data_IF_842937580869
#
_entry.id   IF_842937580869
#
_cell.length_a   1.000
_cell.length_b   1.000
_cell.length_c   1.000
_cell.angle_alpha   90.00
_cell.angle_beta   90.00
_cell.angle_gamma   90.00
#
_symmetry.space_group_name_H-M   'P 1'
#
loop_
_entity.id
_entity.type
_entity.pdbx_description
1 polymer ?
#
# COMPACT_ATOMS: atom_id res chain seq x y z
N UNK A 1 43.67 21.95 37.70
CA UNK A 1 43.19 20.23 37.84
C UNK A 1 41.89 20.23 37.63
N UNK A 2 41.21 20.29 36.54
CA UNK A 2 41.20 18.76 35.50
C UNK A 2 39.46 18.42 35.80
N UNK A 3 39.43 19.25 34.64
CA UNK A 3 37.82 18.79 33.62
C UNK A 3 37.44 17.62 33.64
N UNK A 4 36.18 16.83 33.61
CA UNK A 4 35.97 15.63 33.39
C UNK A 4 34.92 15.96 32.11
N UNK A 5 35.32 16.36 30.59
CA UNK A 5 33.77 16.29 29.46
C UNK A 5 33.83 14.60 29.11
N UNK A 6 32.84 14.44 29.55
CA UNK A 6 32.34 13.59 28.97
C UNK A 6 32.74 13.35 27.88
N UNK A 7 32.46 12.16 26.59
CA UNK A 7 32.95 12.33 25.26
C UNK A 7 31.83 11.71 25.05
N UNK A 8 31.00 12.27 23.86
CA UNK A 8 29.95 11.39 23.61
C UNK A 8 30.33 10.88 22.14
N UNK A 9 30.81 9.72 22.31
CA UNK A 9 31.76 9.22 20.49
C UNK A 9 30.27 8.13 20.63
N UNK A 10 29.19 9.04 19.75
CA UNK A 10 28.47 7.64 18.56
C UNK A 10 28.75 8.07 17.58
N UNK A 11 29.74 6.88 17.42
CA UNK A 11 30.29 6.88 16.11
C UNK A 11 29.73 5.90 15.09
N UNK A 12 28.22 6.65 14.27
CA UNK A 12 28.02 6.66 13.47
C UNK A 12 28.57 5.94 12.35
N UNK A 13 28.90 4.24 11.94
CA UNK A 13 29.30 3.73 10.86
C UNK A 13 27.72 3.50 9.71
N UNK A 14 27.73 4.81 9.14
CA UNK A 14 26.49 4.67 7.98
C UNK A 14 27.31 3.43 7.06
N UNK A 15 26.54 2.77 7.18
CA UNK A 15 26.23 1.68 6.31
C UNK A 15 26.73 1.86 4.67
N UNK A 16 27.57 1.85 4.42
CA UNK A 16 28.57 2.29 2.95
C UNK A 16 27.93 1.18 2.04
N UNK A 17 26.89 1.44 1.12
CA UNK A 17 26.50 0.90 -0.08
C UNK A 17 27.50 0.63 -0.64
N UNK A 18 28.93 0.70 -0.99
CA UNK A 18 29.99 0.57 -2.24
C UNK A 18 30.92 -0.75 -1.38
N UNK A 19 31.17 -1.28 -0.39
CA UNK A 19 31.71 -2.22 0.35
C UNK A 19 30.47 -3.42 0.38
N UNK A 20 29.54 -3.65 -0.07
CA UNK A 20 28.46 -4.71 -0.17
C UNK A 20 29.04 -5.73 -1.05
N UNK A 21 28.99 -6.94 -0.28
CA UNK A 21 28.89 -8.59 -0.74
C UNK A 21 27.64 -8.56 -1.90
N UNK A 22 27.70 -9.13 -2.99
CA UNK A 22 26.61 -9.33 -3.76
C UNK A 22 25.52 -10.03 -2.81
N UNK A 23 24.22 -9.88 -2.96
CA UNK A 23 22.98 -10.21 -2.42
C UNK A 23 22.74 -10.00 -0.90
N UNK A 24 23.53 -9.31 0.11
CA UNK A 24 23.43 -9.09 1.50
C UNK A 24 22.47 -8.09 1.47
N UNK A 25 21.51 -8.30 2.46
CA UNK A 25 20.22 -7.68 2.43
C UNK A 25 20.53 -6.55 3.70
N UNK A 26 20.48 -5.48 3.21
CA UNK A 26 21.05 -4.35 4.32
C UNK A 26 20.20 -3.96 5.04
N UNK A 27 18.78 -4.21 4.77
CA UNK A 27 17.72 -3.70 5.99
C UNK A 27 18.05 -4.68 7.04
N UNK A 28 18.13 -6.22 6.69
CA UNK A 28 18.51 -7.37 7.89
C UNK A 28 19.39 -6.69 8.88
N UNK A 29 20.48 -6.25 8.61
CA UNK A 29 21.71 -6.07 9.14
C UNK A 29 21.36 -4.54 9.67
N UNK A 30 20.62 -3.60 9.28
CA UNK A 30 20.28 -2.71 9.88
C UNK A 30 19.56 -2.45 11.17
N UNK A 31 18.51 -3.88 10.88
CA UNK A 31 17.54 -4.01 12.17
C UNK A 31 18.36 -4.79 13.20
N UNK A 32 19.59 -5.11 12.59
CA UNK A 32 20.52 -6.18 14.06
C UNK A 32 21.16 -5.02 14.43
N UNK A 33 21.60 -4.28 13.75
CA UNK A 33 22.46 -3.29 14.32
C UNK A 33 21.64 -2.41 15.06
N UNK A 34 20.51 -1.97 15.25
CA UNK A 34 19.60 -1.32 16.05
C UNK A 34 18.79 -2.16 17.00
N UNK A 35 19.23 -3.71 17.33
CA UNK A 35 18.97 -4.14 18.32
C UNK A 35 17.22 -4.67 17.75
N UNK A 36 16.52 -4.76 16.73
CA UNK A 36 15.33 -4.67 16.08
C UNK A 36 14.68 -6.31 15.99
N UNK A 37 13.78 -6.44 15.66
CA UNK A 37 13.24 -7.67 15.18
C UNK A 37 12.10 -7.17 14.70
N UNK A 38 11.68 -7.90 13.23
CA UNK A 38 10.52 -7.95 12.70
C UNK A 38 9.81 -9.22 12.57
N UNK A 39 8.61 -9.36 13.18
CA UNK A 39 7.77 -10.86 13.39
C UNK A 39 6.70 -10.36 12.87
N UNK A 40 5.86 -10.97 12.39
CA UNK A 40 4.45 -11.34 12.57
C UNK A 40 3.82 -11.47 13.89
N UNK A 41 2.77 -10.46 13.95
CA UNK A 41 1.93 -10.20 15.37
C UNK A 41 0.59 -11.10 15.00
N UNK A 42 -0.68 -11.38 15.93
CA UNK A 42 -1.67 -11.79 15.13
C UNK A 42 -1.98 -10.95 14.33
N UNK A 43 -2.56 -11.71 13.42
CA UNK A 43 -3.20 -11.16 12.01
C UNK A 43 -4.48 -10.32 12.26
N UNK A 44 -4.24 -9.10 11.26
CA UNK A 44 -5.34 -8.52 11.57
C UNK A 44 -6.29 -7.81 10.83
N UNK A 45 -5.80 -8.20 9.20
CA UNK A 45 -5.73 -8.01 7.82
C UNK A 45 -5.41 -8.83 7.16
N UNK A 46 -6.55 -9.29 6.16
CA UNK A 46 -6.11 -10.16 4.51
C UNK A 46 -6.01 -9.29 3.81
N UNK A 47 -5.31 -8.84 2.91
CA UNK A 47 -5.04 -7.85 1.96
C UNK A 47 -4.89 -9.32 0.67
N UNK A 48 -6.04 -8.56 -0.18
CA UNK A 48 -6.21 -9.54 -1.77
C UNK A 48 -5.66 -8.74 -2.86
N UNK A 49 -4.69 -9.02 -3.22
CA UNK A 49 -4.26 -8.94 -5.02
C UNK A 49 -5.16 -9.39 -5.54
N UNK A 50 -6.39 -8.56 -6.20
CA UNK A 50 -6.55 -9.81 -7.41
C UNK A 50 -6.47 -9.66 -8.79
N UNK A 51 -5.27 -9.07 -8.75
CA UNK A 51 -3.98 -8.91 -10.14
C UNK A 51 -3.68 -7.84 -10.26
N UNK A 52 -3.15 -7.27 -11.86
CA UNK A 52 -2.48 -6.21 -12.55
C UNK A 52 -3.28 -5.54 -13.19
N UNK A 53 -4.27 -6.36 -13.94
CA UNK A 53 -5.29 -5.67 -14.84
C UNK A 53 -5.74 -3.95 -14.64
N UNK A 54 -5.63 -2.79 -14.85
CA UNK A 54 -5.57 -1.91 -14.52
C UNK A 54 -6.60 -0.87 -15.88
N UNK A 55 -6.65 0.15 -15.75
CA UNK A 55 -7.27 1.19 -16.93
C UNK A 55 -6.39 2.07 -17.31
N UNK A 56 -5.25 2.07 -16.12
CA UNK A 56 -4.35 3.18 -16.28
C UNK A 56 -2.70 2.65 -16.66
N UNK A 57 -1.79 3.93 -16.49
CA UNK A 57 -0.48 3.13 -16.45
C UNK A 57 0.13 4.18 -15.66
N UNK A 58 0.26 4.50 -14.82
CA UNK A 58 0.60 4.99 -13.64
C UNK A 58 2.00 5.13 -13.85
N UNK A 59 3.03 6.43 -13.57
CA UNK A 59 4.48 6.33 -13.69
C UNK A 59 5.09 5.68 -12.58
N UNK A 60 4.53 5.94 -11.44
CA UNK A 60 4.89 5.46 -10.25
C UNK A 60 4.63 3.97 -9.66
N UNK A 61 3.56 3.36 -10.72
CA UNK A 61 3.08 1.75 -10.07
C UNK A 61 4.42 0.91 -9.68
N UNK A 62 4.88 0.61 -8.55
CA UNK A 62 5.18 -0.39 -7.85
C UNK A 62 4.50 -2.13 -8.10
N UNK A 63 3.08 -1.83 -8.71
CA UNK A 63 2.50 -3.75 -9.46
C UNK A 63 3.30 -3.60 -10.92
N UNK A 64 3.43 -2.77 -11.49
CA UNK A 64 3.68 -2.48 -13.04
C UNK A 64 1.91 -2.68 -13.58
N UNK A 65 0.93 -2.47 -12.73
CA UNK A 65 -0.33 -2.52 -13.40
C UNK A 65 -0.59 -1.85 -14.90
N UNK A 66 -1.47 -1.68 -15.76
CA UNK A 66 -1.88 -1.31 -16.49
C UNK A 66 -3.08 -2.34 -17.87
N UNK A 67 -3.19 -1.82 -18.81
CA UNK A 67 -4.32 -2.41 -19.34
C UNK A 67 -3.80 -3.66 -20.92
N UNK A 68 -2.87 -3.67 -20.55
CA UNK A 68 -2.33 -5.23 -21.13
C UNK A 68 -1.91 -6.20 -20.38
N UNK A 69 -2.10 -6.03 -19.10
CA UNK A 69 -1.56 -6.78 -18.18
C UNK A 69 -3.09 -8.02 -18.11
N UNK A 70 -2.53 -9.35 -17.88
CA UNK A 70 -3.56 -10.52 -17.66
C UNK A 70 -3.22 -11.33 -16.58
N UNK A 71 -2.79 -10.46 -15.61
CA UNK A 71 -2.72 -11.40 -14.10
C UNK A 71 -4.22 -10.92 -13.33
N UNK A 72 -5.14 -11.92 -13.62
CA UNK A 72 -6.29 -11.57 -13.18
C UNK A 72 -6.64 -13.14 -12.12
N UNK A 73 -7.13 -12.82 -11.07
CA UNK A 73 -7.77 -13.66 -9.98
C UNK A 73 -9.06 -14.59 -10.42
N UNK A 74 -8.83 -15.70 -10.59
CA UNK A 74 -10.24 -16.52 -10.54
C UNK A 74 -11.27 -16.89 -9.86
N UNK A 75 -12.42 -16.99 -10.14
CA UNK A 75 -13.43 -17.28 -9.36
C UNK A 75 -13.43 -18.60 -8.22
N UNK A 76 -12.25 -19.39 -8.50
CA UNK A 76 -12.22 -20.69 -8.15
C UNK A 76 -11.39 -20.33 -7.14
N UNK A 77 -10.30 -19.43 -7.34
CA UNK A 77 -9.37 -18.66 -6.12
C UNK A 77 -9.98 -18.15 -5.35
N UNK A 78 -10.58 -17.26 -5.51
CA UNK A 78 -11.62 -16.37 -4.74
C UNK A 78 -12.06 -16.93 -4.10
N UNK A 79 -12.90 -18.23 -4.37
CA UNK A 79 -14.50 -19.29 -3.23
C UNK A 79 -13.07 -20.05 -2.18
N UNK A 80 -12.15 -20.25 -2.82
CA UNK A 80 -11.09 -20.82 -1.78
C UNK A 80 -10.57 -19.61 -0.77
N UNK A 81 -10.32 -18.56 -1.22
CA UNK A 81 -9.80 -17.26 -0.23
C UNK A 81 -10.92 -16.89 0.59
N UNK A 82 -11.87 -16.97 0.22
CA UNK A 82 -13.68 -16.78 1.23
C UNK A 82 -14.24 -18.11 1.84
N UNK A 83 -13.54 -19.35 1.60
CA UNK A 83 -14.00 -20.54 2.48
C UNK A 83 -12.80 -20.09 3.42
N UNK A 84 -11.61 -19.92 3.35
CA UNK A 84 -10.59 -19.77 4.20
C UNK A 84 -10.88 -18.62 4.89
N UNK A 85 -11.48 -17.32 4.82
CA UNK A 85 -11.58 -16.53 6.02
C UNK A 85 -12.81 -16.33 6.30
N UNK A 86 -13.67 -17.53 5.63
CA UNK A 86 -14.65 -17.60 6.69
C UNK A 86 -14.74 -18.02 7.79
N UNK A 87 -13.73 -19.31 7.87
CA UNK A 87 -12.83 -19.81 9.55
C UNK A 87 -11.98 -18.77 10.12
N UNK A 88 -11.82 -17.70 9.70
CA UNK A 88 -11.32 -17.19 10.77
C UNK A 88 -11.63 -15.61 11.89
N UNK A 89 -10.99 -15.28 12.10
CA UNK A 89 -11.77 -14.10 13.25
C UNK A 89 -11.13 -12.63 12.25
N UNK A 90 -10.48 -12.85 11.34
CA UNK A 90 -9.71 -11.33 10.74
C UNK A 90 -11.04 -11.17 9.86
N UNK A 91 -11.50 -9.53 10.46
CA UNK A 91 -12.40 -8.79 10.55
C UNK A 91 -12.21 -7.65 9.80
N UNK A 92 -10.81 -7.45 8.57
CA UNK A 92 -10.81 -6.64 8.00
C UNK A 92 -9.98 -6.99 6.47
N UNK A 93 -10.60 -6.41 5.29
CA UNK A 93 -10.51 -7.29 4.40
C UNK A 93 -10.04 -6.02 3.42
N UNK A 94 -8.35 -5.62 2.92
CA UNK A 94 -8.18 -4.63 1.99
C UNK A 94 -8.15 -5.32 0.29
N UNK A 95 -8.65 -5.23 -0.34
CA UNK A 95 -8.42 -5.30 -1.56
C UNK A 95 -7.86 -4.62 -2.53
N UNK A 96 -6.53 -5.07 -3.02
CA UNK A 96 -5.90 -4.65 -3.96
C UNK A 96 -5.30 -5.12 -5.30
N UNK A 97 -4.31 -4.77 -6.00
CA UNK A 97 -4.22 -4.87 -7.21
C UNK A 97 -3.80 -3.66 -8.17
N UNK A 98 -3.76 -4.39 -9.69
CA UNK A 98 -4.08 -2.91 -10.68
C UNK A 98 -5.49 -2.06 -9.96
N UNK A 99 -6.39 -1.98 -10.83
CA UNK A 99 -7.76 -1.27 -10.88
C UNK A 99 -8.73 -2.81 -9.95
N UNK A 100 -8.64 -2.81 -8.95
CA UNK A 100 -9.48 -4.34 -8.22
C UNK A 100 -11.06 -4.37 -8.91
N UNK A 101 -11.65 -3.78 -9.46
CA UNK A 101 -12.98 -3.54 -9.92
C UNK A 101 -12.63 -3.99 -11.54
N UNK A 102 -11.55 -3.67 -12.09
CA UNK A 102 -11.15 -4.81 -13.11
C UNK A 102 -11.40 -5.89 -13.37
N UNK A 103 -11.42 -6.56 -12.48
CA UNK A 103 -11.92 -8.11 -12.13
C UNK A 103 -13.14 -8.46 -12.37
N UNK A 104 -13.36 -9.58 -13.64
CA UNK A 104 -15.31 -9.45 -13.48
C UNK A 104 -15.52 -10.10 -12.55
N UNK A 105 -14.96 -10.61 -11.27
CA UNK A 105 -15.78 -11.55 -10.52
C UNK A 105 -15.55 -10.32 -9.01
N UNK A 106 -15.29 -9.36 -8.77
CA UNK A 106 -14.94 -8.48 -7.95
C UNK A 106 -16.51 -8.35 -7.24
N UNK A 107 -17.37 -7.69 -7.98
CA UNK A 107 -18.43 -7.84 -7.04
C UNK A 107 -19.33 -8.74 -6.42
N UNK A 108 -19.09 -9.95 -6.98
CA UNK A 108 -18.86 -11.45 -6.29
C UNK A 108 -18.00 -11.83 -4.94
N UNK A 109 -16.67 -11.15 -5.00
CA UNK A 109 -16.13 -11.13 -3.83
C UNK A 109 -16.34 -10.57 -2.85
N UNK A 110 -16.69 -9.26 -3.03
CA UNK A 110 -17.49 -7.92 -2.21
C UNK A 110 -18.79 -8.79 -1.35
N UNK A 111 -19.37 -9.21 -2.55
CA UNK A 111 -20.92 -9.77 -1.83
C UNK A 111 -20.68 -10.85 -0.91
N UNK A 112 -19.58 -12.02 -1.35
CA UNK A 112 -19.28 -13.34 -0.59
C UNK A 112 -18.58 -12.94 0.74
N UNK A 113 -18.08 -11.80 0.78
CA UNK A 113 -17.18 -11.45 1.58
C UNK A 113 -18.41 -10.90 2.74
N UNK A 114 -18.66 -9.79 2.19
CA UNK A 114 -20.11 -9.27 3.39
C UNK A 114 -21.70 -10.27 3.87
N UNK A 115 -21.39 -11.51 2.93
CA UNK A 115 -22.17 -12.70 3.45
C UNK A 115 -21.87 -13.30 4.93
N UNK A 116 -20.52 -13.33 4.88
CA UNK A 116 -19.88 -13.90 6.34
C UNK A 116 -20.36 -13.51 7.70
N UNK A 117 -19.68 -14.21 8.84
CA UNK A 117 -20.55 -13.72 10.14
C UNK A 117 -19.35 -14.27 10.68
N UNK A 118 -18.93 -13.21 12.05
CA UNK A 118 -18.84 -12.02 11.31
C UNK A 118 -18.70 -11.00 10.77
N UNK A 119 -19.70 -10.04 10.34
CA UNK A 119 -19.48 -9.06 9.18
C UNK A 119 -17.87 -8.85 9.29
N UNK A 120 -17.84 -8.80 8.06
CA UNK A 120 -15.88 -7.87 7.72
C UNK A 120 -16.56 -6.54 6.80
N UNK A 121 -15.62 -6.06 7.38
CA UNK A 121 -14.86 -4.96 6.75
C UNK A 121 -14.15 -4.74 5.90
N UNK A 122 -14.48 -3.87 4.49
CA UNK A 122 -13.98 -4.52 3.33
C UNK A 122 -12.88 -2.66 2.82
N UNK A 123 -11.67 -2.71 2.50
CA UNK A 123 -11.73 -1.87 2.16
C UNK A 123 -10.95 -1.94 0.80
N UNK A 124 -11.04 -0.80 -0.51
CA UNK A 124 -10.79 -1.38 -1.68
C UNK A 124 -10.25 0.04 -2.33
N UNK A 125 -9.04 -0.72 -2.89
CA UNK A 125 -7.79 0.29 -3.18
C UNK A 125 -8.23 0.86 -4.54
N UNK A 126 -8.72 2.25 -4.45
CA UNK A 126 -9.41 2.59 -6.14
C UNK A 126 -8.25 3.72 -6.66
N UNK A 127 -8.64 3.91 -7.99
CA UNK A 127 -7.45 4.84 -9.09
C UNK A 127 -8.28 5.61 -9.19
N UNK A 128 -9.99 6.01 -8.36
CA UNK A 128 -10.61 6.37 -9.22
C UNK A 128 -11.40 6.40 -10.32
N UNK A 129 -10.69 6.55 -11.44
CA UNK A 129 -11.12 6.74 -12.92
C UNK A 129 -11.97 5.41 -13.24
N UNK A 130 -12.06 4.25 -12.93
CA UNK A 130 -12.37 2.84 -13.02
C UNK A 130 -13.80 3.32 -12.66
N UNK A 131 -14.62 4.19 -12.19
CA UNK A 131 -15.64 4.52 -11.69
C UNK A 131 -16.27 4.99 -13.04
N UNK A 132 -15.81 5.18 -14.23
CA UNK A 132 -16.24 6.26 -15.68
C UNK A 132 -15.95 5.50 -16.65
N UNK A 133 -15.24 4.05 -16.09
CA UNK A 133 -15.12 3.18 -17.12
C UNK A 133 -16.74 2.41 -17.54
N UNK A 134 -16.39 2.65 -18.98
CA UNK A 134 -17.82 1.52 -19.46
C UNK A 134 -18.37 0.32 -18.84
N UNK A 135 -19.30 0.06 -18.39
CA UNK A 135 -19.95 -1.19 -17.09
C UNK A 135 -19.57 -0.89 -16.35
N UNK A 136 -19.04 0.19 -15.71
CA UNK A 136 -18.63 0.48 -14.08
C UNK A 136 -19.47 1.86 -13.84
N UNK A 137 -20.44 1.99 -14.33
CA UNK A 137 -22.04 3.24 -14.24
C UNK A 137 -22.39 3.06 -12.78
N UNK A 138 -22.52 1.58 -12.24
CA UNK A 138 -23.17 1.44 -11.12
C UNK A 138 -22.66 1.06 -9.93
N UNK A 139 -21.15 1.33 -10.29
CA UNK A 139 -19.98 0.90 -9.39
C UNK A 139 -19.74 1.94 -8.18
N UNK A 140 -20.13 2.80 -8.20
CA UNK A 140 -20.10 3.82 -6.95
C UNK A 140 -21.55 4.06 -6.01
N UNK A 141 -22.62 3.41 -6.30
CA UNK A 141 -23.73 2.83 -5.88
C UNK A 141 -23.77 1.48 -5.07
N UNK A 142 -23.06 0.21 -5.97
CA UNK A 142 -22.71 -0.33 -5.52
C UNK A 142 -21.60 -0.46 -3.79
N UNK A 143 -20.15 0.17 -4.13
CA UNK A 143 -19.66 0.73 -3.19
C UNK A 143 -20.57 0.87 -1.66
N UNK A 144 -21.68 1.63 -1.93
CA UNK A 144 -22.37 2.87 -1.34
C UNK A 144 -23.07 1.71 -0.29
N UNK A 145 -23.60 0.89 -1.25
CA UNK A 145 -25.05 -0.28 -0.79
C UNK A 145 -24.03 -1.54 0.00
N UNK A 146 -22.74 -1.81 -0.06
CA UNK A 146 -22.29 -2.37 0.26
C UNK A 146 -21.10 -2.00 1.86
N UNK A 147 -21.48 -0.53 1.97
CA UNK A 147 -20.36 0.23 2.82
C UNK A 147 -19.07 -0.27 2.71
N UNK A 148 -18.71 -0.31 1.42
CA UNK A 148 -16.92 -0.53 0.98
C UNK A 148 -16.25 1.16 1.51
N UNK A 149 -15.55 0.72 2.35
CA UNK A 149 -14.54 1.62 2.77
C UNK A 149 -13.24 2.26 1.21
N UNK A 150 -13.38 3.25 0.66
CA UNK A 150 -12.94 3.61 -0.81
C UNK A 150 -11.30 4.54 -0.15
N UNK A 151 -10.24 3.57 -0.69
CA UNK A 151 -9.05 4.63 -0.35
C UNK A 151 -8.18 4.93 -1.93
N UNK A 152 -8.83 5.97 -1.86
CA UNK A 152 -8.35 6.37 -3.65
C UNK A 152 -6.91 7.12 -3.27
N UNK A 153 -6.28 6.89 -4.78
CA UNK A 153 -4.99 7.46 -5.07
C UNK A 153 -5.44 8.57 -5.47
N UNK A 154 -4.72 9.63 -4.92
CA UNK A 154 -5.21 11.59 -5.62
C UNK A 154 -3.92 11.64 -4.79
N UNK A 155 -2.43 11.74 -5.74
CA UNK A 155 -1.20 11.74 -5.49
C UNK A 155 -1.13 13.32 -5.02
N UNK A 156 -2.02 14.58 -5.76
CA UNK A 156 -1.96 15.73 -5.36
C UNK A 156 -3.83 16.42 -5.86
N UNK A 157 -4.11 17.71 -4.86
CA UNK A 157 -5.07 18.50 -4.91
C UNK A 157 -5.37 19.44 -6.38
N UNK A 158 -3.84 19.02 -7.18
CA UNK A 158 -3.12 19.95 -8.23
C UNK A 158 -3.41 19.22 -9.65
N UNK A 159 -4.00 19.67 -10.93
CA UNK A 159 -4.19 18.92 -12.22
C UNK A 159 -2.63 18.59 -12.68
N UNK A 160 -1.29 19.63 -12.47
CA UNK A 160 -0.32 19.73 -13.40
C UNK A 160 0.28 18.10 -12.73
N UNK A 161 0.35 18.14 -11.13
CA UNK A 161 0.84 16.65 -10.53
C UNK A 161 0.32 15.59 -10.99
N UNK A 162 -1.18 15.84 -10.83
CA UNK A 162 -1.62 14.41 -11.41
C UNK A 162 -1.53 13.76 -12.79
N UNK A 163 -1.65 14.85 -13.13
CA UNK A 163 -1.64 14.54 -15.11
C UNK A 163 -0.41 13.74 -15.13
N UNK A 164 1.29 14.84 -14.82
CA UNK A 164 1.98 14.52 -15.05
C UNK A 164 2.42 12.87 -14.71
N UNK A 165 1.72 12.66 -13.37
CA UNK A 165 2.09 11.21 -12.52
C UNK A 165 1.43 9.99 -12.99
N UNK A 166 0.10 10.18 -13.50
CA UNK A 166 -0.95 8.81 -14.02
C UNK A 166 -1.43 9.17 -15.37
N UNK A 167 -1.24 9.89 -16.27
CA UNK A 167 -1.58 10.72 -17.33
C UNK A 167 -2.85 11.58 -17.87
N UNK A 168 -2.64 12.13 -18.81
CA UNK A 168 -3.34 12.91 -19.27
C UNK A 168 -4.70 12.97 -18.89
N UNK A 169 -5.88 14.15 -18.36
CA UNK A 169 -6.83 14.22 -17.94
C UNK A 169 -7.23 13.20 -16.92
N UNK A 170 -6.89 12.53 -16.08
CA UNK A 170 -6.71 11.77 -14.75
C UNK A 170 -7.04 12.61 -13.77
N UNK A 171 -6.87 14.03 -13.45
CA UNK A 171 -7.26 14.69 -12.63
C UNK A 171 -8.75 15.37 -12.70
N UNK A 172 -9.21 15.38 -13.98
CA UNK A 172 -10.56 16.15 -13.94
C UNK A 172 -11.47 14.77 -13.60
N UNK A 173 -10.81 13.59 -13.94
CA UNK A 173 -12.15 12.66 -14.08
C UNK A 173 -12.14 11.60 -12.37
N UNK A 174 -10.67 12.11 -11.79
CA UNK A 174 -10.63 11.93 -10.00
C UNK A 174 -11.72 13.10 -9.56
N UNK A 175 -11.55 14.10 -10.03
CA UNK A 175 -12.55 14.91 -9.54
C UNK A 175 -13.99 14.97 -9.46
N UNK A 176 -14.32 14.16 -10.91
CA UNK A 176 -15.40 13.86 -10.86
C UNK A 176 -16.12 12.28 -10.37
N UNK A 177 -15.47 11.96 -9.98
CA UNK A 177 -15.46 10.61 -9.48
C UNK A 177 -15.26 10.68 -7.69
N UNK A 178 -14.95 11.48 -7.42
CA UNK A 178 -14.96 12.29 -5.90
C UNK A 178 -16.23 13.07 -5.73
N UNK A 179 -16.94 13.78 -6.50
CA UNK A 179 -17.77 14.33 -6.48
C UNK A 179 -19.17 13.83 -6.82
N UNK A 180 -19.22 12.48 -7.42
CA UNK A 180 -20.25 11.40 -7.02
C UNK A 180 -19.97 10.42 -6.48
N UNK A 181 -19.18 9.92 -5.50
CA UNK A 181 -18.81 9.76 -4.12
C UNK A 181 -19.85 9.96 -3.26
N UNK A 182 -19.22 11.43 -3.20
CA UNK A 182 -19.39 12.80 -1.91
C UNK A 182 -21.25 13.09 -1.83
N UNK A 183 -21.72 13.11 -3.47
CA UNK A 183 -23.22 12.65 -3.47
C UNK A 183 -23.91 11.45 -2.96
N UNK A 184 -23.25 10.38 -2.77
CA UNK A 184 -24.13 8.78 -2.06
C UNK A 184 -23.50 8.89 -0.90
N UNK A 185 -22.87 10.46 -0.10
CA UNK A 185 -22.61 10.34 1.21
C UNK A 185 -21.38 10.10 1.69
N UNK A 186 -20.68 9.34 0.58
CA UNK A 186 -18.98 9.18 1.46
C UNK A 186 -17.97 10.47 1.68
N UNK A 187 -17.63 10.24 2.87
CA UNK A 187 -16.96 11.33 3.48
C UNK A 187 -17.42 12.36 4.48
N UNK A 188 -18.66 11.95 4.57
CA UNK A 188 -19.52 12.72 5.01
C UNK A 188 -20.43 11.41 6.18
N UNK A 189 -21.23 10.45 5.85
CA UNK A 189 -21.49 9.53 6.53
C UNK A 189 -20.70 8.53 7.32
N UNK A 190 -21.05 8.38 8.74
CA UNK A 190 -19.60 7.23 9.56
C UNK A 190 -19.13 6.38 8.56
N UNK A 191 -20.76 5.54 7.73
CA UNK A 191 -20.46 4.11 7.34
C UNK A 191 -19.74 3.97 5.79
N UNK A 192 -19.55 5.70 5.21
CA UNK A 192 -19.28 5.63 4.18
C UNK A 192 -17.88 6.08 3.83
N UNK A 193 -17.05 5.60 4.28
CA UNK A 193 -15.51 5.89 4.46
C UNK A 193 -14.75 6.13 3.25
N UNK A 194 -14.22 7.30 3.14
CA UNK A 194 -13.28 7.66 1.84
C UNK A 194 -12.29 8.07 2.23
N UNK A 195 -10.79 7.80 1.62
CA UNK A 195 -9.70 8.32 2.26
C UNK A 195 -8.73 8.91 1.05
N UNK A 196 -8.08 9.57 0.73
CA UNK A 196 -6.98 9.63 0.16
C UNK A 196 -5.58 9.32 0.27
N UNK A 197 -5.02 9.08 -1.21
CA UNK A 197 -3.38 8.74 -0.39
C UNK A 197 -2.65 9.53 -1.34
N UNK A 198 -1.74 10.39 -0.73
CA UNK A 198 -0.92 11.11 -0.84
C UNK A 198 0.38 10.67 -1.50
N UNK A 199 1.11 10.36 -2.81
CA UNK A 199 2.38 9.99 -3.28
C UNK A 199 2.94 11.43 -3.68
N UNK A 200 4.26 11.21 -3.05
CA UNK A 200 4.76 12.09 -4.24
C UNK A 200 5.54 12.06 -5.28
N UNK A 201 5.35 13.22 -5.87
CA UNK A 201 5.66 13.06 -7.57
C UNK A 201 7.19 12.66 -8.15
N UNK A 202 7.80 12.57 -7.19
CA UNK A 202 9.48 11.58 -7.47
C UNK A 202 10.10 10.76 -6.57
N UNK A 203 11.32 11.02 -6.64
CA UNK A 203 12.06 10.68 -5.66
C UNK A 203 12.69 11.39 -4.55
N UNK A 204 11.47 11.88 -3.58
CA UNK A 204 11.57 12.29 -2.38
C UNK A 204 10.61 11.62 -1.24
N UNK A 205 10.93 11.90 0.10
CA UNK A 205 10.05 11.69 1.08
C UNK A 205 8.38 12.51 1.45
N UNK A 206 7.44 12.13 1.62
CA UNK A 206 5.98 12.77 1.79
C UNK A 206 6.54 13.60 3.07
N UNK A 207 5.93 14.97 3.05
CA UNK A 207 5.85 16.13 4.02
C UNK A 207 4.84 15.47 5.39
N UNK A 208 4.93 16.12 5.82
CA UNK A 208 4.21 15.75 7.71
C UNK A 208 2.81 15.58 6.81
N UNK A 209 1.93 14.11 7.71
CA UNK A 209 0.73 13.62 7.16
C UNK A 209 -0.58 14.78 7.32
N UNK A 210 -0.34 15.43 8.98
CA UNK A 210 -1.11 16.35 9.52
C UNK A 210 -1.26 17.38 8.32
N UNK A 211 -0.39 18.00 7.87
CA UNK A 211 -0.31 19.15 7.35
C UNK A 211 -0.54 19.36 5.73
N UNK A 212 -0.53 17.97 5.42
CA UNK A 212 -0.51 17.87 3.91
C UNK A 212 -2.41 17.57 4.01
N UNK A 213 -2.78 16.44 4.89
CA UNK A 213 -4.55 16.22 4.76
C UNK A 213 -5.15 17.81 5.37
N UNK A 214 -4.61 18.66 5.80
CA UNK A 214 -5.52 19.85 6.01
C UNK A 214 -5.26 20.91 4.69
N UNK A 215 -3.98 20.92 4.61
CA UNK A 215 -3.83 21.22 3.01
C UNK A 215 -4.84 20.77 2.08
N UNK A 216 -5.09 19.87 1.79
CA UNK A 216 -6.31 18.91 0.91
C UNK A 216 -7.44 19.14 1.23
N UNK A 217 -7.72 18.61 2.49
CA UNK A 217 -9.08 19.26 2.72
C UNK A 217 -9.32 20.25 2.43
N UNK A 218 -8.24 21.67 2.66
CA UNK A 218 -9.26 23.34 2.24
C UNK A 218 -9.02 23.42 0.42
N UNK A 219 -7.61 22.58 0.01
CA UNK A 219 -7.70 23.04 -1.26
C UNK A 219 -9.23 22.37 -1.93
N UNK A 220 -9.05 20.58 -1.58
CA UNK A 220 -10.13 20.58 -2.75
C UNK A 220 -11.78 21.03 -2.36
N UNK A 221 -12.17 21.13 -0.99
CA UNK A 221 -13.32 21.32 -0.48
C UNK A 221 -13.56 22.90 -1.14
N UNK A 222 -12.46 24.07 -1.35
CA UNK A 222 -12.47 25.24 -1.73
C UNK A 222 -12.89 25.26 -3.28
N UNK A 223 -12.19 24.04 -4.30
CA UNK A 223 -12.40 24.40 -5.23
C UNK A 223 -12.88 23.51 -6.40
N UNK A 224 -13.75 22.29 -5.27
CA UNK A 224 -14.39 21.67 -6.44
C UNK A 224 -15.46 20.51 -5.14
N UNK A 225 -15.75 21.61 -3.85
CA UNK A 225 -16.60 21.13 -3.04
C UNK A 225 -16.48 19.72 -2.56
N UNK A 226 -15.26 19.03 -2.36
CA UNK A 226 -15.43 17.74 -2.09
C UNK A 226 -14.36 17.55 -0.89
N UNK A 227 -15.33 16.45 -0.07
CA UNK A 227 -14.66 16.43 1.45
C UNK A 227 -14.35 14.80 1.48
N UNK A 228 -13.48 14.58 2.54
CA UNK A 228 -13.11 12.92 2.77
C UNK A 228 -12.67 13.00 4.46
N UNK A 229 -12.57 11.88 4.70
CA UNK A 229 -11.91 11.36 6.09
C UNK A 229 -10.57 11.63 6.54
N UNK A 230 -10.04 10.41 5.85
CA UNK A 230 -8.26 10.71 6.09
C UNK A 230 -7.40 11.11 4.88
N UNK A 231 -6.23 11.52 4.93
CA UNK A 231 -5.08 11.47 3.81
C UNK A 231 -4.20 10.60 4.65
N UNK A 232 -3.61 9.72 3.69
CA UNK A 232 -2.23 8.85 4.19
C UNK A 232 -1.07 9.34 2.98
N UNK A 233 -0.14 9.42 3.96
CA UNK A 233 1.09 9.77 2.84
C UNK A 233 1.88 8.19 2.46
N UNK A 234 1.97 8.39 1.77
CA UNK A 234 3.03 6.96 1.13
C UNK A 234 4.42 7.36 0.96
N UNK A 235 5.34 6.61 1.25
CA UNK A 235 6.79 6.76 0.29
C UNK A 235 6.85 5.82 -1.01
N UNK A 236 7.25 6.28 -1.94
CA UNK A 236 7.57 5.72 -3.30
C UNK A 236 8.47 4.48 -3.13
N UNK A 237 7.98 3.01 -3.37
CA UNK A 237 8.49 2.21 -3.15
C UNK A 237 9.71 1.49 -4.69
N UNK A 238 10.95 1.91 -4.63
CA UNK A 238 11.74 1.94 -6.02
C UNK A 238 11.19 0.55 -6.60
N UNK A 239 10.11 -0.08 -6.96
CA UNK A 239 9.78 -0.78 -7.38
C UNK A 239 9.02 -1.10 -9.15
N UNK A 240 9.63 -1.75 -9.64
CA UNK A 240 8.72 -2.27 -11.01
C UNK A 240 8.85 -1.00 -11.87
N UNK A 241 7.53 -0.43 -12.56
CA UNK A 241 8.19 0.95 -13.40
C UNK A 241 8.03 2.47 -12.73
N UNK A 242 8.34 2.50 -11.00
CA UNK A 242 9.20 3.59 -10.82
C UNK A 242 10.74 3.19 -10.69
N UNK A 243 11.12 2.15 -9.91
CA UNK A 243 12.19 1.75 -10.47
C UNK A 243 12.87 1.89 -11.86
N UNK A 244 12.13 1.43 -12.54
CA UNK A 244 12.86 1.85 -14.16
C UNK A 244 12.72 3.44 -14.63
N UNK A 245 11.91 3.79 -14.19
CA UNK A 245 12.00 5.44 -14.37
C UNK A 245 13.02 6.05 -13.55
N UNK A 246 13.32 5.46 -12.35
CA UNK A 246 14.64 6.09 -11.28
C UNK A 246 16.16 5.76 -12.35
N UNK A 247 16.07 4.80 -12.79
CA UNK A 247 17.22 3.77 -13.42
C UNK A 247 17.63 4.83 -14.42
N UNK A 248 16.37 5.33 -15.45
CA UNK A 248 16.41 5.52 -17.02
C UNK A 248 16.84 7.30 -16.73
N UNK A 249 16.56 7.68 -15.26
CA UNK A 249 17.40 9.13 -14.91
C UNK A 249 18.25 8.77 -14.53
N UNK A 250 19.07 7.91 -14.63
CA UNK A 250 20.34 7.90 -13.57
C UNK A 250 20.43 8.17 -11.98
N UNK A 251 19.28 8.25 -11.18
CA UNK A 251 18.48 8.23 -9.79
C UNK A 251 18.57 7.14 -8.60
N UNK A 252 18.31 6.35 -9.22
CA UNK A 252 17.72 5.15 -8.21
C UNK A 252 18.39 4.82 -7.20
N UNK A 253 20.22 4.82 -7.37
CA UNK A 253 20.99 4.25 -6.02
C UNK A 253 20.49 5.92 -5.21
N UNK A 254 20.77 7.09 -5.36
CA UNK A 254 20.90 8.21 -4.69
C UNK A 254 19.21 8.00 -4.00
N UNK A 255 18.07 7.15 -4.85
CA UNK A 255 17.21 7.46 -3.93
C UNK A 255 17.04 6.40 -3.01
N UNK A 256 17.63 5.17 -3.25
CA UNK A 256 17.67 4.03 -2.35
C UNK A 256 18.95 4.45 -1.17
N UNK A 257 19.55 5.55 -1.32
CA UNK A 257 20.76 6.60 0.03
C UNK A 257 19.49 6.71 0.51
N UNK A 258 18.87 7.50 -0.06
CA UNK A 258 17.88 8.72 0.87
C UNK A 258 16.83 7.61 1.54
N UNK A 259 16.40 6.90 1.14
CA UNK A 259 15.83 5.94 2.16
C UNK A 259 16.52 5.50 3.28
N UNK A 260 17.56 4.86 3.07
CA UNK A 260 18.42 3.95 3.76
C UNK A 260 18.77 4.82 4.92
N UNK A 261 19.27 6.44 4.65
CA UNK A 261 19.56 7.52 5.34
C UNK A 261 18.63 7.94 6.09
N UNK A 262 17.14 8.15 5.85
CA UNK A 262 16.34 7.91 6.28
C UNK A 262 15.38 6.99 7.49
N UNK A 263 15.97 6.05 7.29
CA UNK A 263 15.84 4.81 8.31
C UNK A 263 15.34 5.21 9.55
N UNK A 264 13.84 4.89 10.42
CA UNK A 264 13.85 5.64 11.60
C UNK A 264 13.26 4.71 12.55
N UNK A 265 13.79 3.44 13.13
CA UNK A 265 13.48 2.40 13.97
C UNK A 265 12.21 2.08 14.71
N UNK A 266 11.85 3.77 14.77
CA UNK A 266 10.43 4.02 16.01
C UNK A 266 9.47 3.49 15.17
N UNK A 267 9.45 3.19 13.47
CA UNK A 267 8.20 2.59 12.48
C UNK A 267 8.40 1.00 12.79
N UNK A 268 9.41 0.37 12.77
CA UNK A 268 9.50 -0.88 12.90
C UNK A 268 8.58 -1.73 14.02
N UNK A 269 7.89 -0.94 14.64
CA UNK A 269 6.48 -1.88 15.74
C UNK A 269 5.20 -1.86 14.86
N UNK A 270 5.10 -0.61 14.09
CA UNK A 270 3.97 -0.48 13.30
C UNK A 270 4.17 -0.75 12.12
N UNK A 271 4.79 -1.59 11.27
CA UNK A 271 4.88 -2.04 9.52
C UNK A 271 3.87 -3.04 9.94
N UNK A 272 2.93 -2.72 8.85
CA UNK A 272 1.38 -2.99 8.56
C UNK A 272 2.04 -4.97 8.05
N UNK A 273 3.24 -5.34 7.78
CA UNK A 273 3.85 -6.94 7.56
C UNK A 273 3.61 -7.39 8.58
N UNK A 274 3.63 -6.62 9.43
CA UNK A 274 3.46 -7.31 11.29
C UNK A 274 2.50 -8.16 11.37
N UNK A 275 1.20 -7.37 10.99
CA UNK A 275 -0.60 -7.88 11.32
C UNK A 275 -0.95 -8.05 9.87
N UNK A 276 -0.47 -8.13 8.91
CA UNK A 276 -1.45 -8.38 7.74
C UNK A 276 -0.59 -10.04 6.80
N UNK A 277 -1.81 -10.42 6.20
CA UNK A 277 -1.13 -11.50 4.84
C UNK A 277 -1.71 -11.31 3.70
N UNK A 278 -0.99 -11.09 3.00
CA UNK A 278 -1.49 -10.80 1.40
C UNK A 278 -1.12 -12.01 1.18
N UNK A 279 -2.14 -12.06 -0.04
CA UNK A 279 -2.78 -13.06 -1.12
C UNK A 279 -2.34 -12.50 -2.71
N UNK A 280 -2.11 -13.38 -2.91
CA UNK A 280 -1.84 -12.95 -5.06
C UNK A 280 -3.24 -13.64 -5.33
N UNK A 281 -3.40 -13.13 -7.24
CA UNK A 281 -4.19 -13.70 -7.58
C UNK A 281 -4.63 -14.93 -7.68
N UNK A 282 -3.21 -15.57 -7.30
CA UNK A 282 -3.03 -17.41 -8.00
C UNK A 282 -3.35 -17.89 -6.31
N UNK A 283 -3.46 -17.26 -5.35
CA UNK A 283 -3.76 -17.79 -4.19
C UNK A 283 -2.02 -18.45 -2.88
N UNK A 284 -1.31 -17.44 -3.84
CA UNK A 284 0.00 -17.53 -3.05
C UNK A 284 0.13 -16.54 -1.97
N UNK A 285 0.99 -16.88 -0.61
CA UNK A 285 0.53 -15.83 0.31
C UNK A 285 2.32 -15.30 0.54
N UNK A 286 2.20 -13.88 1.28
CA UNK A 286 3.16 -13.41 1.36
C UNK A 286 3.22 -12.05 2.38
N UNK A 287 4.40 -11.69 3.44
CA UNK A 287 4.12 -10.82 4.17
C UNK A 287 3.36 -9.28 3.72
N UNK A 288 3.39 -9.05 2.22
CA UNK A 288 3.14 -7.70 2.21
C UNK A 288 3.22 -7.80 0.43
N UNK A 289 2.51 -6.55 -0.26
CA UNK A 289 2.39 -6.76 -1.66
C UNK A 289 3.96 -6.33 -2.03
N UNK A 290 4.71 -5.54 -1.41
CA UNK A 290 5.91 -5.35 -1.79
C UNK A 290 6.73 -6.85 -2.12
N UNK A 291 6.34 -7.46 -1.13
CA UNK A 291 7.19 -8.80 -0.93
C UNK A 291 6.70 -10.17 -2.78
N UNK A 292 5.35 -9.46 -2.87
CA UNK A 292 4.30 -10.36 -4.00
C UNK A 292 5.05 -9.91 -4.96
N UNK A 293 5.31 -8.57 -5.06
CA UNK A 293 6.00 -7.95 -5.97
C UNK A 293 7.23 -8.21 -6.80
N UNK A 294 8.38 -8.80 -5.62
CA UNK A 294 9.74 -9.26 -6.01
C UNK A 294 9.46 -10.69 -5.73
N UNK A 295 8.53 -11.55 -5.85
CA UNK A 295 8.29 -12.77 -5.38
C UNK A 295 8.97 -13.49 -4.75
N UNK A 296 9.11 -12.79 -2.89
CA UNK A 296 10.10 -13.32 -2.66
C UNK A 296 8.71 -14.44 -1.55
N UNK A 297 9.17 -15.56 -1.34
CA UNK A 297 8.55 -16.65 -0.21
C UNK A 297 8.76 -16.46 1.04
N UNK A 298 7.99 -16.12 1.67
CA UNK A 298 8.34 -16.69 3.27
C UNK A 298 9.37 -17.62 3.86
N UNK A 299 9.48 -18.18 2.77
CA UNK A 299 10.77 -19.77 2.64
C UNK A 299 11.38 -19.82 1.40
N UNK A 300 12.35 -20.01 1.17
CA UNK A 300 13.71 -19.78 -0.07
C UNK A 300 12.72 -21.48 -0.70
N UNK A 301 12.70 -22.07 -0.23
CA UNK A 301 12.19 -23.65 -0.73
C UNK A 301 10.68 -23.89 -0.50
N UNK A 302 9.77 -23.24 -0.13
CA UNK A 302 8.62 -23.29 0.09
C UNK A 302 7.52 -22.17 -0.29
N UNK A 303 6.57 -22.63 -1.15
CA UNK A 303 5.56 -21.91 -1.53
C UNK A 303 4.49 -22.41 -0.75
N UNK A 304 3.77 -21.47 0.08
CA UNK A 304 2.65 -21.16 0.35
C UNK A 304 1.35 -20.72 0.19
N UNK A 305 0.56 -21.57 -0.10
CA UNK A 305 -1.00 -20.92 -0.20
C UNK A 305 -1.95 -20.66 0.92
N UNK A 306 -3.14 -19.66 0.65
CA UNK A 306 -3.36 -19.08 1.89
C UNK A 306 -4.37 -20.21 2.37
N UNK A 307 -5.09 -21.14 1.57
CA UNK A 307 -6.02 -22.36 2.30
C UNK A 307 -4.53 -23.40 3.07
N UNK A 308 -3.75 -23.24 2.66
CA UNK A 308 -2.74 -24.08 3.87
C UNK A 308 -2.01 -23.65 4.68
N UNK A 309 -2.55 -22.43 5.07
CA UNK A 309 -1.83 -21.72 6.57
C UNK A 309 -2.91 -21.73 7.22
N UNK A 310 -3.06 -22.12 8.83
CA UNK A 310 -3.59 -21.47 9.85
C UNK A 310 -2.94 -19.97 10.24
N UNK A 311 -3.75 -18.74 10.28
CA UNK A 311 -3.11 -17.46 10.27
C UNK A 311 -3.01 -17.52 12.00
N UNK A 312 -3.25 -18.22 12.95
CA UNK A 312 -2.25 -18.40 14.39
C UNK A 312 -1.02 -19.15 14.02
N UNK A 313 -1.15 -19.82 13.35
CA UNK A 313 0.44 -20.59 13.49
C UNK A 313 1.56 -19.50 12.23
N UNK A 314 1.13 -18.45 11.90
CA UNK A 314 2.40 -17.94 11.56
C UNK A 314 2.73 -16.43 12.67
N UNK A 315 2.26 -16.68 13.42
CA UNK A 315 2.49 -15.63 14.73
C UNK A 315 3.95 -15.88 14.69
N UNK A 316 4.69 -14.75 15.39
CA UNK A 316 6.26 -15.02 15.52
C UNK A 316 7.02 -15.35 14.27
N UNK A 317 6.25 -15.66 13.00
CA UNK A 317 7.31 -16.26 12.37
C UNK A 317 8.22 -14.88 11.88
N UNK A 318 9.38 -14.65 11.76
CA UNK A 318 10.40 -13.92 11.20
C UNK A 318 9.37 -13.22 9.22
N UNK A 319 9.41 -11.84 9.62
CA UNK A 319 9.11 -11.38 8.15
C UNK A 319 9.98 -11.23 7.18
N UNK A 320 9.55 -11.67 6.03
CA UNK A 320 11.05 -11.98 4.57
C UNK A 320 11.09 -10.65 4.61
N UNK A 321 12.35 -9.57 4.49
CA UNK A 321 12.88 -8.38 4.27
C UNK A 321 13.79 -8.07 3.13
N UNK A 322 13.87 -7.24 2.54
CA UNK A 322 14.84 -6.21 1.81
C UNK A 322 14.98 -5.25 1.18
N UNK A 323 16.32 -4.72 0.77
CA UNK A 323 16.50 -3.48 0.74
C UNK A 323 15.14 -2.50 0.30
N UNK A 324 13.95 -3.08 -0.18
CA UNK A 324 12.45 -2.16 -0.74
C UNK A 324 11.93 -1.76 0.77
N UNK A 325 12.49 -2.80 1.99
CA UNK A 325 11.34 -2.10 3.52
C UNK A 325 12.16 -0.95 3.74
N UNK A 326 13.77 -0.29 3.42
CA UNK A 326 13.29 1.11 4.13
C UNK A 326 12.62 2.16 3.23
N UNK A 327 11.97 1.94 1.96
CA UNK A 327 10.83 2.89 1.72
C UNK A 327 9.77 2.78 2.65
N UNK A 328 9.44 1.86 3.64
CA UNK A 328 8.11 1.24 4.32
C UNK A 328 8.99 1.87 6.10
N UNK A 329 10.21 2.30 6.20
CA UNK A 329 10.80 2.73 7.75
C UNK A 329 11.32 4.31 7.49
N UNK A 330 11.49 4.75 5.92
CA UNK A 330 12.17 6.25 6.04
C UNK A 330 10.98 7.23 6.87
N UNK A 331 11.85 7.92 7.10
CA UNK A 331 11.23 9.77 7.98
C UNK A 331 10.22 9.17 8.85
N UNK A 332 8.55 9.16 8.57
CA UNK A 332 7.59 8.99 9.77
C UNK A 332 7.24 7.53 9.18
N UNK A 333 7.71 6.60 8.13
CA UNK A 333 7.39 5.80 7.70
C UNK A 333 6.01 5.54 6.51
N UNK A 334 6.07 4.69 5.96
CA UNK A 334 4.94 4.45 4.66
C UNK A 334 4.08 3.12 5.60
N UNK A 335 2.97 2.66 5.25
CA UNK A 335 1.89 1.68 5.18
C UNK A 335 0.75 1.81 4.55
N UNK A 336 -0.11 1.18 3.93
CA UNK A 336 -1.60 1.38 3.91
C UNK A 336 -2.52 1.93 4.27
N UNK A 337 -1.71 2.05 5.90
CA UNK A 337 -2.78 3.03 6.43
C UNK A 337 -2.06 4.77 6.56
N UNK A 338 -1.10 5.05 5.83
CA UNK A 338 -0.38 6.03 6.06
C UNK A 338 1.08 6.30 6.87
N UNK A 339 1.29 7.54 7.39
CA UNK A 339 2.57 7.78 8.32
C UNK A 339 2.26 6.69 9.45
N UNK A 340 3.24 6.18 9.87
CA UNK A 340 3.62 5.11 11.26
C UNK A 340 3.91 6.09 12.67
N UNK A 341 4.58 6.84 12.19
CA UNK A 341 4.66 7.31 13.70
C UNK A 341 4.89 9.20 13.28
N UNK A 342 4.52 10.22 14.04
CA UNK A 342 4.39 12.02 13.88
C UNK A 342 5.34 12.59 14.32
#
# INVERSE_FOLDING_TARGET
MQNHLYSHDHVQRQVNLNEREPNENLFALTLKHHALTLRHDRTQVLQINVGAKCNQTCSHCHVNAGPARTEIMTRDTMNRIIVWLSRTDILSVDITGGAPEMNPHFRHLVESIKKLDPRRRISDRCNLTILLEPGQDDLAEFFAHHQVEIIASLPCYSQTNVDAQRGEGVFEKSIYALQSLNALGYGRDENLLLHLVYNPGGASLPGPQASLEAAYKRELERDYGIVFNRLYTLVNVPLARFANRLRQAGRLATYQELLLNAFNPNTVANLMCRTMLNVDWRGKVYDCDFNQMLDLPWRAEQQFYLWDIDPEQVKEWPVVTGDHCFACTAGAGSSCGGALVS
#
